data_IF_134122996603
#
_entry.id   IF_134122996603
#
_cell.length_a   1.000
_cell.length_b   1.000
_cell.length_c   1.000
_cell.angle_alpha   90.00
_cell.angle_beta   90.00
_cell.angle_gamma   90.00
#
_symmetry.space_group_name_H-M   'P 1'
#
loop_
_entity.id
_entity.type
_entity.pdbx_description
1 polymer ?
#
# COMPACT_ATOMS: atom_id res chain seq x y z
N UNK A 1 -5.03 33.57 -32.15
CA UNK A 1 -4.14 32.27 -31.61
C UNK A 1 -3.68 31.60 -33.20
N UNK A 2 -2.65 31.84 -33.31
CA UNK A 2 -1.83 31.28 -34.72
C UNK A 2 -2.17 29.99 -35.27
N UNK A 3 -2.41 29.82 -36.48
CA UNK A 3 -2.79 28.17 -36.63
C UNK A 3 -2.28 27.30 -36.17
N UNK A 4 -1.18 26.64 -35.15
CA UNK A 4 -0.31 26.19 -34.79
C UNK A 4 -1.26 25.46 -33.84
N UNK A 5 -1.61 23.70 -34.12
CA UNK A 5 -2.32 23.06 -33.72
C UNK A 5 -1.76 22.82 -32.43
N UNK A 6 -2.65 22.24 -31.09
CA UNK A 6 -2.10 22.26 -29.91
C UNK A 6 -0.94 21.03 -29.48
N UNK A 7 0.36 21.99 -28.86
CA UNK A 7 1.21 20.96 -28.83
C UNK A 7 1.17 20.18 -27.86
N UNK A 8 0.15 20.17 -27.01
CA UNK A 8 -0.11 19.22 -25.65
C UNK A 8 -1.33 18.31 -26.12
N UNK A 9 -0.90 17.09 -25.76
CA UNK A 9 -2.26 15.99 -25.81
C UNK A 9 -4.09 16.74 -25.29
N UNK A 10 -5.04 16.11 -26.12
CA UNK A 10 -6.06 16.53 -25.85
C UNK A 10 -6.72 16.19 -24.51
N UNK A 11 -6.87 17.22 -23.34
CA UNK A 11 -6.60 16.60 -21.72
C UNK A 11 -8.15 16.02 -21.57
N UNK A 12 -9.03 15.78 -22.73
CA UNK A 12 -10.33 14.99 -22.47
C UNK A 12 -10.74 14.68 -21.22
N UNK A 13 -11.90 14.21 -20.76
CA UNK A 13 -13.04 14.07 -19.54
C UNK A 13 -11.98 12.64 -19.41
N UNK A 14 -11.64 12.48 -18.51
CA UNK A 14 -11.39 11.24 -17.67
C UNK A 14 -12.62 10.51 -17.71
N UNK A 15 -12.37 8.69 -18.31
CA UNK A 15 -13.32 7.86 -18.39
C UNK A 15 -14.04 7.56 -16.83
N UNK A 16 -15.16 7.59 -17.29
CA UNK A 16 -16.22 7.08 -16.46
C UNK A 16 -16.23 5.79 -15.26
N UNK A 17 -14.55 4.82 -15.58
CA UNK A 17 -14.25 3.92 -15.35
C UNK A 17 -13.42 4.12 -14.68
N UNK A 18 -13.12 3.33 -13.22
CA UNK A 18 -11.99 3.73 -12.46
C UNK A 18 -10.83 2.71 -13.16
N UNK A 19 -10.05 4.11 -14.01
CA UNK A 19 -8.85 3.60 -14.61
C UNK A 19 -7.49 3.65 -13.59
N UNK A 20 -7.66 4.52 -12.42
CA UNK A 20 -6.72 4.49 -11.65
C UNK A 20 -6.59 3.94 -9.83
N UNK A 21 -7.74 3.37 -9.86
CA UNK A 21 -8.00 2.92 -8.74
C UNK A 21 -8.49 3.31 -7.45
N UNK A 22 -9.11 4.56 -7.86
CA UNK A 22 -9.62 5.42 -6.97
C UNK A 22 -10.84 4.73 -5.80
N UNK A 23 -11.25 3.72 -6.40
CA UNK A 23 -12.02 2.78 -5.77
C UNK A 23 -11.41 2.07 -4.39
N UNK A 24 -10.36 1.42 -4.87
CA UNK A 24 -9.64 0.89 -4.01
C UNK A 24 -8.58 1.70 -2.95
N UNK A 25 -8.76 2.98 -3.36
CA UNK A 25 -7.99 4.13 -2.64
C UNK A 25 -8.87 4.55 -1.63
N UNK A 26 -9.90 4.93 -1.74
CA UNK A 26 -11.14 5.22 -1.23
C UNK A 26 -11.38 4.01 -0.09
N UNK A 27 -11.39 2.44 -0.23
CA UNK A 27 -11.52 1.89 0.72
C UNK A 27 -10.67 1.36 1.78
N UNK A 28 -9.33 1.37 0.84
CA UNK A 28 -7.78 1.76 1.65
C UNK A 28 -7.85 3.01 2.87
N UNK A 29 -8.17 4.00 2.37
CA UNK A 29 -8.57 5.70 3.62
C UNK A 29 -9.46 5.05 4.39
N UNK A 30 -10.84 4.24 4.46
CA UNK A 30 -11.72 4.77 5.24
C UNK A 30 -10.47 2.97 5.98
N UNK A 31 -10.20 2.00 5.80
CA UNK A 31 -9.55 0.86 6.69
C UNK A 31 -8.33 1.93 7.29
N UNK A 32 -8.07 2.51 7.07
CA UNK A 32 -6.67 3.51 7.29
C UNK A 32 -7.31 3.81 9.05
N UNK A 33 -8.95 4.54 9.17
CA UNK A 33 -9.57 4.71 10.10
C UNK A 33 -10.11 4.01 11.08
N UNK A 34 -9.42 2.54 11.08
CA UNK A 34 -10.18 1.21 12.02
C UNK A 34 -9.09 1.19 13.09
N UNK A 35 -9.48 0.76 13.94
CA UNK A 35 -9.35 0.74 15.57
C UNK A 35 -8.13 -0.20 15.20
N UNK A 36 -6.92 0.07 15.60
CA UNK A 36 -5.49 -0.33 16.07
C UNK A 36 -5.68 -1.70 17.39
N UNK A 37 -4.78 -2.40 17.09
CA UNK A 37 -4.06 -3.29 18.64
C UNK A 37 -3.81 -2.30 19.59
N UNK A 38 -3.14 -1.20 19.65
CA UNK A 38 -2.09 -0.75 20.04
C UNK A 38 -1.98 0.69 20.26
N UNK A 39 -3.00 1.34 19.42
CA UNK A 39 -3.36 2.43 19.20
C UNK A 39 -4.45 2.89 18.44
N UNK A 40 -5.14 3.88 18.93
CA UNK A 40 -6.52 4.35 18.45
C UNK A 40 -7.07 4.19 17.03
N UNK A 41 -5.87 4.24 15.61
CA UNK A 41 -6.43 3.72 14.33
C UNK A 41 -5.01 2.52 14.42
N UNK A 42 -5.07 1.50 13.12
CA UNK A 42 -4.50 1.39 12.40
C UNK A 42 -3.17 1.44 11.99
N UNK A 43 -2.36 1.03 12.21
CA UNK A 43 -0.48 1.66 11.52
C UNK A 43 -0.64 0.90 9.76
N UNK A 44 0.00 1.73 8.74
CA UNK A 44 0.57 1.74 7.71
C UNK A 44 0.74 0.51 7.45
N UNK A 45 0.81 -0.45 7.98
CA UNK A 45 1.73 -1.84 7.81
C UNK A 45 0.28 -3.15 8.24
N UNK A 46 -0.59 -2.63 8.48
CA UNK A 46 -1.39 -3.39 8.54
C UNK A 46 -2.66 -3.50 7.43
N UNK A 47 -2.92 -2.18 7.14
CA UNK A 47 -3.47 -1.10 5.70
C UNK A 47 -3.52 -1.71 4.72
N UNK A 48 -2.67 -1.93 3.89
CA UNK A 48 -2.05 -2.71 2.33
C UNK A 48 -2.21 -4.16 2.31
N UNK A 49 -2.99 -4.72 3.36
CA UNK A 49 -3.53 -5.97 2.89
C UNK A 49 -4.52 -6.01 2.36
N UNK A 50 -5.15 -5.02 2.30
CA UNK A 50 -6.17 -4.65 1.44
C UNK A 50 -5.90 -4.89 -0.30
N UNK A 51 -4.62 -3.84 -0.37
CA UNK A 51 -4.43 -4.08 -1.56
C UNK A 51 -3.91 -4.88 -2.34
N UNK A 52 -3.54 -6.15 -1.60
CA UNK A 52 -3.04 -7.03 -1.90
C UNK A 52 -4.13 -8.44 -2.23
N UNK A 53 -4.87 -8.17 -1.10
CA UNK A 53 -6.33 -8.55 -1.52
C UNK A 53 -7.51 -8.45 -2.90
N UNK A 54 -7.04 -6.76 -3.32
CA UNK A 54 -8.02 -6.38 -3.93
C UNK A 54 -6.44 -6.89 -5.41
N UNK A 55 -5.61 -6.88 -5.22
CA UNK A 55 -4.71 -7.30 -6.65
C UNK A 55 -5.29 -8.79 -7.05
N UNK A 56 -5.26 -9.50 -5.95
CA UNK A 56 -5.23 -10.96 -5.88
C UNK A 56 -6.74 -11.12 -6.45
N UNK A 57 -7.96 -10.77 -5.88
CA UNK A 57 -8.97 -11.05 -6.91
C UNK A 57 -9.04 -10.26 -7.98
N UNK A 58 -8.13 -9.81 -8.16
CA UNK A 58 -8.66 -8.88 -9.90
C UNK A 58 -7.63 -9.84 -10.16
N UNK A 59 -6.49 -10.36 -9.95
CA UNK A 59 -5.84 -11.38 -10.83
C UNK A 59 -6.79 -12.70 -10.75
N UNK A 60 -7.61 -13.02 -10.40
CA UNK A 60 -8.19 -13.94 -10.26
C UNK A 60 -9.70 -14.15 -11.35
N UNK A 61 -9.93 -12.54 -11.42
CA UNK A 61 -11.17 -12.10 -12.16
C UNK A 61 -11.21 -12.54 -13.85
N UNK A 62 -11.92 -12.34 -14.63
CA UNK A 62 -12.27 -12.29 -16.08
C UNK A 62 -11.32 -11.02 -16.50
N UNK A 63 -10.76 -9.99 -15.60
CA UNK A 63 -10.17 -8.93 -15.90
C UNK A 63 -8.69 -9.12 -16.24
N UNK A 64 -7.96 -10.03 -15.79
CA UNK A 64 -7.04 -10.30 -16.56
C UNK A 64 -7.11 -11.09 -17.96
N UNK A 65 -7.14 -10.30 -18.66
CA UNK A 65 -7.48 -10.02 -20.52
C UNK A 65 -5.71 -9.59 -20.59
N UNK A 66 -4.77 -9.29 -20.30
CA UNK A 66 -3.22 -8.52 -20.41
C UNK A 66 -2.19 -8.63 -19.33
N UNK A 67 -1.94 -10.44 -19.25
CA UNK A 67 -0.71 -10.45 -18.26
C UNK A 67 0.29 -10.47 -18.83
N UNK A 68 1.67 -10.02 -19.63
CA UNK A 68 2.27 -10.10 -20.71
C UNK A 68 3.72 -10.24 -19.54
N UNK A 69 4.58 -11.88 -19.49
CA UNK A 69 5.89 -11.70 -18.60
C UNK A 69 7.45 -11.30 -19.55
N UNK A 70 7.98 -10.24 -19.11
CA UNK A 70 9.00 -10.05 -19.57
C UNK A 70 9.99 -10.20 -18.82
N UNK A 71 10.71 -11.67 -19.48
CA UNK A 71 11.79 -11.64 -18.53
C UNK A 71 13.30 -11.07 -18.48
N UNK A 72 14.31 -10.60 -17.75
CA UNK A 72 14.90 -9.67 -17.44
C UNK A 72 15.83 -10.44 -16.56
N UNK A 73 17.36 -11.04 -16.91
CA UNK A 73 18.39 -11.60 -16.95
C UNK A 73 17.87 -12.85 -15.95
N UNK A 74 17.11 -12.86 -15.06
CA UNK A 74 17.12 -13.91 -13.92
C UNK A 74 15.59 -13.35 -13.14
N UNK A 75 14.91 -12.51 -13.38
CA UNK A 75 13.73 -11.79 -12.66
C UNK A 75 12.30 -12.12 -13.84
N UNK A 76 11.34 -12.69 -13.42
CA UNK A 76 9.67 -12.47 -14.01
C UNK A 76 9.19 -11.29 -13.55
N UNK A 77 8.97 -10.21 -14.39
CA UNK A 77 8.57 -9.22 -14.52
C UNK A 77 6.74 -9.44 -14.93
N UNK A 78 5.91 -9.13 -14.72
CA UNK A 78 4.53 -9.23 -14.73
C UNK A 78 4.02 -7.82 -15.21
N UNK A 79 3.68 -7.56 -16.36
CA UNK A 79 2.99 -6.07 -17.00
C UNK A 79 1.50 -6.53 -16.92
N UNK A 80 0.61 -5.72 -16.04
CA UNK A 80 -0.46 -5.70 -15.55
C UNK A 80 -1.76 -4.76 -15.89
N UNK A 81 -2.76 -5.07 -16.24
CA UNK A 81 -3.77 -3.60 -16.10
C UNK A 81 -4.51 -3.51 -14.96
N UNK A 82 -4.13 -4.38 -14.21
CA UNK A 82 -4.46 -3.78 -12.63
C UNK A 82 -4.24 -2.63 -12.02
N UNK A 83 -5.71 -1.58 -11.35
CA UNK A 83 -5.05 -0.17 -11.40
C UNK A 83 -4.20 -0.19 -10.46
N UNK A 84 -4.56 -0.86 -9.23
CA UNK A 84 -3.39 -0.68 -8.30
C UNK A 84 -1.74 -0.91 -8.24
N UNK A 85 -1.04 -1.16 -9.35
CA UNK A 85 -0.17 -1.14 -9.67
C UNK A 85 0.10 -0.19 -10.59
N UNK A 86 -0.46 0.58 -10.85
CA UNK A 86 -0.59 2.33 -11.50
C UNK A 86 0.15 3.30 -11.14
N UNK A 87 0.65 4.17 -11.44
CA UNK A 87 1.58 5.22 -11.22
C UNK A 87 0.71 5.87 -10.29
N UNK A 88 0.06 6.94 -10.61
CA UNK A 88 -0.91 6.86 -9.82
C UNK A 88 -0.97 6.45 -8.05
N UNK A 89 -1.51 5.49 -8.04
CA UNK A 89 -1.82 4.86 -6.65
C UNK A 89 -0.94 4.63 -6.29
N UNK A 90 0.62 3.93 -7.04
CA UNK A 90 2.27 4.19 -6.09
C UNK A 90 1.72 5.85 -5.47
N UNK A 91 1.56 6.54 -6.35
CA UNK A 91 2.28 7.99 -5.54
C UNK A 91 1.14 7.57 -4.24
N UNK A 92 -0.28 7.22 -4.44
CA UNK A 92 -1.34 7.46 -3.69
C UNK A 92 -0.74 6.32 -2.23
N UNK A 93 -0.65 5.58 -2.08
CA UNK A 93 0.02 4.40 -0.80
C UNK A 93 1.48 5.43 -0.51
N UNK A 94 1.82 5.63 -1.01
CA UNK A 94 3.37 6.37 -0.89
C UNK A 94 3.01 7.58 0.25
N UNK A 95 1.75 8.41 -0.11
CA UNK A 95 1.23 9.59 0.27
C UNK A 95 0.92 9.02 1.35
N UNK A 96 -0.04 7.94 1.92
CA UNK A 96 -0.46 7.11 2.83
C UNK A 96 0.29 6.87 3.83
N UNK A 97 1.49 5.98 3.50
CA UNK A 97 2.42 5.73 4.44
C UNK A 97 3.50 6.84 4.85
N UNK A 98 3.35 8.06 4.25
CA UNK A 98 4.18 9.49 4.95
C UNK A 98 2.86 10.40 6.17
N UNK A 99 1.93 10.12 6.03
CA UNK A 99 0.64 10.32 7.09
C UNK A 99 0.39 9.49 8.16
N UNK A 100 0.19 8.52 7.56
CA UNK A 100 0.39 7.32 8.88
C UNK A 100 1.32 7.14 9.89
N UNK A 101 2.23 6.67 9.63
CA UNK A 101 3.37 6.81 10.00
C UNK A 101 3.92 5.45 10.36
N UNK A 102 4.63 4.52 10.40
CA UNK A 102 5.36 4.15 10.84
C UNK A 102 5.82 3.55 12.47
N UNK A 103 5.57 3.21 13.63
CA UNK A 103 5.84 3.06 14.86
C UNK A 103 5.97 1.59 15.28
N UNK A 104 7.04 1.16 14.82
CA UNK A 104 7.47 -0.22 15.62
C UNK A 104 7.78 -0.20 16.59
N UNK A 105 7.29 -0.98 17.49
CA UNK A 105 7.67 -1.61 19.09
C UNK A 105 8.02 -2.90 18.98
N UNK A 106 9.13 -3.62 18.76
CA UNK A 106 9.66 -4.29 19.05
C UNK A 106 9.75 -5.04 20.20
N UNK A 107 9.25 -5.98 20.69
CA UNK A 107 10.34 -6.95 21.86
C UNK A 107 11.71 -7.02 21.46
N UNK A 108 12.34 -6.47 22.03
CA UNK A 108 13.94 -6.25 22.07
C UNK A 108 14.37 -7.54 23.17
N UNK A 109 15.49 -8.19 22.72
CA UNK A 109 15.78 -9.25 23.61
C UNK A 109 16.69 -8.38 25.10
N UNK A 110 16.06 -8.90 25.87
CA UNK A 110 17.04 -8.68 27.17
C UNK A 110 18.21 -8.97 27.46
N UNK A 111 18.99 -7.98 27.59
CA UNK A 111 20.33 -8.27 27.78
C UNK A 111 20.36 -8.94 29.48
N UNK A 112 20.82 -10.60 29.66
CA UNK A 112 20.89 -10.77 30.74
C UNK A 112 21.31 -9.94 32.23
N UNK A 113 22.11 -9.04 32.61
CA UNK A 113 21.74 -7.90 33.37
C UNK A 113 20.83 -7.36 33.90
N UNK A 114 20.17 -6.65 32.97
CA UNK A 114 18.36 -6.07 32.92
C UNK A 114 17.40 -7.42 33.51
N UNK A 115 17.81 -8.65 32.77
CA UNK A 115 16.53 -9.39 32.91
C UNK A 115 16.96 -10.07 34.56
N UNK A 116 18.02 -10.11 35.06
CA UNK A 116 18.68 -10.34 36.30
C UNK A 116 17.45 -9.49 37.45
N UNK A 117 18.02 -8.07 36.82
CA UNK A 117 17.99 -7.05 38.16
C UNK A 117 16.21 -6.70 37.96
N UNK A 118 15.70 -6.92 37.11
CA UNK A 118 14.39 -7.01 36.82
C UNK A 118 13.54 -8.13 37.62
N UNK A 119 14.33 -9.01 37.82
CA UNK A 119 13.90 -10.52 38.61
C UNK A 119 13.55 -10.35 40.19
N UNK A 120 14.98 -9.35 40.31
CA UNK A 120 15.29 -9.07 41.80
C UNK A 120 14.29 -8.07 42.28
N UNK A 121 13.78 -7.29 41.56
CA UNK A 121 13.08 -6.02 41.80
C UNK A 121 11.53 -6.87 41.59
N UNK A 122 11.22 -7.74 41.08
CA UNK A 122 9.93 -8.66 41.63
C UNK A 122 9.77 -9.24 42.59
N UNK A 123 10.63 -10.09 43.41
CA UNK A 123 10.85 -10.70 44.32
C UNK A 123 11.36 -9.85 45.74
N UNK A 124 11.51 -8.96 45.45
CA UNK A 124 11.57 -7.48 46.69
C UNK A 124 10.58 -7.47 47.00
N UNK A 125 9.39 -7.14 46.44
CA UNK A 125 7.98 -6.52 46.45
C UNK A 125 7.10 -8.56 46.93
#
# INVERSE_FOLDING_TARGET
MFGIPSMTPVMGPFPLEDTFGMGPAACLLRRSLDPGRNKAIIQFATAPRFRSAYSNAYHASKSVEHISSMAYESNKFYTTTCPTYGYWFGRFILGCHKRMGDKVVQDYALSRKIFVELLKHLEGD
#
